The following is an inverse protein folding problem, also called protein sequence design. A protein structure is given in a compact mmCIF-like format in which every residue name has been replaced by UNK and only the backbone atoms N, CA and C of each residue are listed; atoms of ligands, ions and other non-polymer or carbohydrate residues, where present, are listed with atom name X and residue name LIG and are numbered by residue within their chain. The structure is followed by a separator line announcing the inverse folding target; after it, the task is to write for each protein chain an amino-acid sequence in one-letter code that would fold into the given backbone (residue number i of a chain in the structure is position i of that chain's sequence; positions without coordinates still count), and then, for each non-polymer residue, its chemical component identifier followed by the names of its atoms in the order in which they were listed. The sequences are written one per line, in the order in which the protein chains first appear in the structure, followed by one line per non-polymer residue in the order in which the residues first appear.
data_IF_246247925526
#
_entry.id   IF_246247925526
#
_cell.length_a   1.000
_cell.length_b   1.000
_cell.length_c   1.000
_cell.angle_alpha   90.00
_cell.angle_beta   90.00
_cell.angle_gamma   90.00
#
_symmetry.space_group_name_H-M   'P 1'
#
loop_
_entity.id
_entity.type
_entity.pdbx_description
1 polymer ?
#
# COMPACT_ATOMS: atom_id res chain seq x y z
N UNK A 1 -7.94 13.42 19.99
CA UNK A 1 -6.95 14.16 19.83
C UNK A 1 -7.76 15.38 19.48
N UNK A 2 -7.49 16.34 19.63
CA UNK A 2 -8.53 17.57 19.28
C UNK A 2 -7.69 18.59 17.94
N UNK A 3 -8.69 18.96 17.10
CA UNK A 3 -8.86 19.21 15.33
C UNK A 3 -7.30 19.99 15.42
N UNK A 4 -6.81 20.46 15.79
CA UNK A 4 -6.06 21.23 15.55
C UNK A 4 -4.72 20.70 15.79
N UNK A 5 -4.97 19.70 16.61
CA UNK A 5 -3.48 18.60 16.50
C UNK A 5 -3.45 17.62 15.07
N UNK A 6 -4.54 17.06 14.88
CA UNK A 6 -4.55 16.49 13.78
C UNK A 6 -4.07 17.19 12.67
N UNK A 7 -4.72 17.95 12.41
CA UNK A 7 -4.26 18.72 10.90
C UNK A 7 -2.54 19.53 11.11
N UNK A 8 -1.95 19.72 12.30
CA UNK A 8 -0.70 20.17 13.10
C UNK A 8 0.10 18.87 12.66
N UNK A 9 -0.31 17.81 13.03
CA UNK A 9 0.55 16.57 12.37
C UNK A 9 0.04 15.94 11.20
N UNK A 10 -0.85 16.05 10.56
CA UNK A 10 -1.02 15.77 8.87
C UNK A 10 -0.28 16.89 8.30
N UNK A 11 -0.30 18.32 8.20
CA UNK A 11 1.07 18.96 7.86
C UNK A 11 2.47 18.79 7.97
N UNK A 12 2.71 18.26 9.49
CA UNK A 12 4.37 18.05 9.50
C UNK A 12 4.41 16.54 8.73
N UNK A 13 4.14 15.50 8.65
CA UNK A 13 4.03 14.69 8.11
C UNK A 13 3.98 14.62 6.31
N UNK A 14 2.80 15.66 5.62
CA UNK A 14 3.40 16.16 4.56
C UNK A 14 4.86 16.96 4.66
N UNK A 15 5.21 17.77 4.61
CA UNK A 15 6.33 18.91 4.77
C UNK A 15 7.44 17.65 4.83
N UNK A 16 7.55 16.59 5.86
CA UNK A 16 7.96 15.70 5.84
C UNK A 16 8.60 15.02 4.74
N UNK A 17 7.35 14.26 3.91
CA UNK A 17 7.68 14.17 2.42
C UNK A 17 8.27 14.61 1.63
N UNK A 18 7.96 15.98 1.75
CA UNK A 18 8.29 17.16 0.52
C UNK A 18 9.84 17.49 0.52
N UNK A 19 10.17 17.45 2.24
CA UNK A 19 11.89 17.84 2.32
C UNK A 19 12.68 16.63 2.52
N UNK A 20 12.24 15.18 2.16
CA UNK A 20 12.60 14.30 2.26
C UNK A 20 13.42 14.31 3.84
N UNK A 21 12.88 14.44 5.09
CA UNK A 21 13.26 14.32 6.37
C UNK A 21 12.40 13.41 7.19
N UNK A 22 13.01 12.88 7.95
CA UNK A 22 12.27 11.81 9.41
C UNK A 22 11.67 12.52 10.30
N UNK A 23 10.87 11.94 10.88
CA UNK A 23 9.94 12.49 12.04
C UNK A 23 10.67 11.25 13.01
N UNK A 24 10.47 11.76 14.13
CA UNK A 24 10.12 10.94 15.27
C UNK A 24 9.09 10.34 15.85
N UNK A 25 8.59 8.56 16.16
CA UNK A 25 7.08 8.65 16.28
C UNK A 25 6.36 9.12 16.77
N UNK A 26 5.53 9.62 16.10
CA UNK A 26 4.24 10.60 16.36
C UNK A 26 3.86 9.83 18.22
N UNK A 27 3.93 8.67 18.04
CA UNK A 27 3.09 7.62 19.65
C UNK A 27 4.62 7.77 20.64
N UNK A 28 5.24 8.47 20.51
CA UNK A 28 6.52 8.74 21.32
C UNK A 28 5.67 9.85 21.97
N UNK A 29 5.44 11.18 21.01
CA UNK A 29 4.77 12.74 21.38
C UNK A 29 3.56 12.28 22.10
N UNK A 30 2.80 11.39 21.69
CA UNK A 30 1.68 11.72 21.76
C UNK A 30 1.33 9.97 21.81
N UNK A 31 1.82 9.48 23.15
CA UNK A 31 1.28 8.24 23.41
C UNK A 31 -0.26 7.79 23.60
N UNK A 32 -1.23 8.55 23.28
CA UNK A 32 -2.63 8.33 23.53
C UNK A 32 -3.37 8.27 22.32
N UNK A 33 -2.44 8.12 21.31
CA UNK A 33 -2.87 8.23 19.94
C UNK A 33 -3.31 7.43 19.45
N UNK A 34 -4.86 7.29 19.21
CA UNK A 34 -5.73 6.38 19.11
C UNK A 34 -5.81 5.88 16.93
N UNK A 35 -6.54 5.01 16.49
CA UNK A 35 -6.13 4.67 16.03
C UNK A 35 -6.88 5.32 14.44
N UNK A 36 -8.46 5.70 15.13
CA UNK A 36 -9.14 6.74 14.97
C UNK A 36 -8.33 8.18 14.65
N UNK A 37 -7.99 8.90 15.29
CA UNK A 37 -6.76 10.13 15.39
C UNK A 37 -5.95 9.71 14.32
N UNK A 38 -4.84 8.57 13.99
CA UNK A 38 -4.16 8.01 13.10
C UNK A 38 -4.88 8.32 11.39
N UNK A 39 -5.85 7.76 11.58
CA UNK A 39 -6.67 7.77 9.87
C UNK A 39 -7.26 9.55 9.53
N UNK A 40 -7.82 10.02 10.81
CA UNK A 40 -7.26 11.37 10.74
C UNK A 40 -6.62 12.13 10.06
N UNK A 41 -5.45 12.21 10.90
CA UNK A 41 -3.80 12.50 10.24
C UNK A 41 -3.95 12.10 8.75
N UNK A 42 -3.93 11.14 8.59
CA UNK A 42 -3.73 10.04 7.44
C UNK A 42 -4.74 10.80 6.26
N UNK A 43 -5.86 11.07 6.64
CA UNK A 43 -6.46 12.05 5.71
C UNK A 43 -6.38 13.34 5.81
N UNK A 44 -6.05 14.26 6.62
CA UNK A 44 -5.21 15.56 6.50
C UNK A 44 -4.04 15.74 5.20
N UNK A 45 -2.92 14.68 5.81
CA UNK A 45 -1.95 14.46 4.41
C UNK A 45 -2.55 13.88 3.65
N UNK A 46 -3.44 13.32 3.08
CA UNK A 46 -3.98 12.75 1.87
C UNK A 46 -4.19 14.68 1.39
N UNK A 47 -5.23 15.24 1.94
CA UNK A 47 -6.11 16.34 2.11
C UNK A 47 -4.94 17.56 1.24
N UNK A 48 -3.49 17.78 1.79
CA UNK A 48 -2.44 18.65 1.37
C UNK A 48 -1.96 18.12 0.10
N UNK A 49 -1.60 16.59 -0.38
CA UNK A 49 -1.61 16.35 -1.31
C UNK A 49 -2.48 16.53 -2.32
N UNK A 50 -3.83 16.46 -2.15
CA UNK A 50 -4.56 16.68 -3.01
C UNK A 50 -4.44 18.44 -3.57
N UNK A 51 -4.51 19.28 -2.55
CA UNK A 51 -4.83 20.53 -2.79
C UNK A 51 -3.20 20.98 -3.73
N UNK A 52 -2.20 20.38 -3.61
CA UNK A 52 -1.24 19.84 -4.46
C UNK A 52 -1.12 19.89 -5.68
N UNK A 53 -2.57 19.24 -6.47
CA UNK A 53 -2.85 19.04 -7.62
C UNK A 53 -2.64 17.33 -7.79
N UNK A 54 -2.31 16.82 -6.66
CA UNK A 54 -2.44 15.54 -7.17
C UNK A 54 -4.24 14.76 -7.22
N UNK A 55 -4.22 13.73 -7.74
CA UNK A 55 -5.13 13.07 -7.51
C UNK A 55 -5.31 11.87 -7.09
N UNK A 56 -6.37 11.61 -6.31
CA UNK A 56 -6.40 10.05 -5.88
C UNK A 56 -6.91 9.20 -6.90
N UNK A 57 -6.36 8.30 -7.19
CA UNK A 57 -6.02 6.76 -8.02
C UNK A 57 -6.65 5.60 -7.96
N UNK A 58 -6.46 5.28 -6.06
CA UNK A 58 -6.76 4.20 -5.46
C UNK A 58 -6.29 4.12 -4.31
N UNK A 59 -6.01 2.59 -3.59
CA UNK A 59 -5.64 2.35 -2.30
C UNK A 59 -5.36 1.29 -2.03
N UNK A 60 -4.48 1.44 -0.80
CA UNK A 60 -3.31 0.12 -0.77
C UNK A 60 -4.15 -0.55 0.69
N UNK A 61 -3.82 -1.76 0.80
CA UNK A 61 -3.73 -2.27 2.18
C UNK A 61 -2.65 -2.70 2.71
N UNK A 62 -2.33 -2.68 4.23
CA UNK A 62 -0.95 -2.82 4.50
C UNK A 62 -1.26 -3.54 5.65
N UNK A 63 -0.45 -4.37 6.25
CA UNK A 63 -0.05 -5.36 7.55
C UNK A 63 -0.72 -6.42 7.90
N UNK A 64 -0.73 -6.95 6.21
CA UNK A 64 -1.34 -8.26 5.95
C UNK A 64 -1.33 -9.77 5.90
N UNK A 65 -0.22 -9.82 6.52
CA UNK A 65 0.28 -10.77 6.98
C UNK A 65 0.88 -10.81 8.27
N UNK A 66 0.34 -12.41 9.18
CA UNK A 66 0.35 -12.58 10.52
C UNK A 66 2.05 -12.10 11.30
N UNK A 67 2.99 -12.57 10.49
CA UNK A 67 4.39 -11.70 10.57
C UNK A 67 4.53 -10.44 11.15
N UNK A 68 3.93 -9.92 10.29
CA UNK A 68 3.50 -8.18 10.51
C UNK A 68 2.83 -7.61 11.48
N UNK A 69 1.64 -8.37 11.47
CA UNK A 69 0.65 -8.35 12.22
C UNK A 69 1.57 -8.49 13.82
N UNK A 70 2.18 -9.49 14.13
CA UNK A 70 2.89 -9.43 15.34
C UNK A 70 3.82 -8.66 15.84
N UNK A 71 4.37 -8.07 15.04
CA UNK A 71 5.81 -7.18 14.79
C UNK A 71 5.52 -6.17 15.50
N UNK A 72 3.93 -6.22 14.93
CA UNK A 72 3.46 -4.62 15.19
C UNK A 72 2.55 -4.69 16.48
N UNK A 73 2.18 -6.12 16.95
CA UNK A 73 1.57 -5.99 18.43
C UNK A 73 0.18 -6.22 17.88
N UNK A 74 -0.69 -6.01 16.68
CA UNK A 74 -2.08 -6.05 15.85
C UNK A 74 -2.59 -6.75 15.49
N UNK A 75 -3.52 -6.92 15.27
CA UNK A 75 -4.57 -8.44 14.68
C UNK A 75 -5.84 -7.32 13.64
N UNK A 76 -5.22 -6.75 12.98
CA UNK A 76 -6.01 -5.74 12.40
C UNK A 76 -5.11 -4.89 10.61
N UNK A 77 -5.41 -5.41 9.96
CA UNK A 77 -4.30 -4.22 8.27
C UNK A 77 -4.76 -2.91 8.95
N UNK A 78 -4.02 -2.22 7.97
CA UNK A 78 -4.20 -0.68 7.97
C UNK A 78 -4.14 -0.38 6.16
N UNK A 79 -4.44 0.86 6.17
CA UNK A 79 -4.57 1.44 4.76
C UNK A 79 -4.40 2.48 4.53
N UNK A 80 -3.88 2.88 3.13
CA UNK A 80 -3.07 4.27 3.02
C UNK A 80 -3.84 4.12 1.11
N UNK A 81 -3.23 5.59 0.83
CA UNK A 81 -4.43 6.64 -0.26
C UNK A 81 -3.29 6.66 -1.27
N UNK A 82 -3.52 5.80 -2.89
CA UNK A 82 -2.86 6.38 -3.76
C UNK A 82 -3.05 7.53 -4.87
N UNK A 83 -1.87 8.46 -4.81
CA UNK A 83 -2.33 9.49 -5.89
C UNK A 83 -1.67 9.33 -7.09
N UNK A 84 -1.86 9.94 -8.11
CA UNK A 84 -1.25 10.14 -9.59
C UNK A 84 0.44 10.24 -9.66
N UNK A 85 0.42 10.82 -8.44
CA UNK A 85 1.98 11.25 -8.36
C UNK A 85 3.08 10.05 -7.91
N UNK A 86 2.55 9.30 -7.28
CA UNK A 86 3.13 8.19 -6.24
C UNK A 86 3.09 6.91 -8.06
N UNK A 87 2.22 7.00 -8.69
CA UNK A 87 2.29 6.11 -10.00
C UNK A 87 3.50 5.92 -10.94
N UNK A 88 4.36 4.79 -11.04
CA UNK A 88 5.98 5.28 -11.58
C UNK A 88 5.47 3.66 -13.16
N UNK A 89 6.64 4.04 -13.77
CA UNK A 89 7.05 2.68 -14.92
C UNK A 89 7.93 1.68 -14.35
N UNK A 90 8.28 1.81 -15.03
CA UNK A 90 9.96 0.39 -14.59
C UNK A 90 10.90 1.21 -14.38
N UNK A 91 10.91 2.39 -14.30
CA UNK A 91 12.28 3.30 -13.66
C UNK A 91 11.73 4.23 -12.67
N UNK A 92 12.33 4.10 -11.48
CA UNK A 92 12.03 4.95 -10.09
C UNK A 92 13.42 5.47 -9.78
N UNK A 93 13.35 6.80 -10.33
CA UNK A 93 14.63 7.66 -9.56
C UNK A 93 14.14 8.21 -8.31
N UNK A 94 14.74 6.99 -7.05
CA UNK A 94 14.04 6.83 -5.83
C UNK A 94 15.36 7.87 -5.24
N UNK A 95 16.83 8.08 -5.94
CA UNK A 95 17.65 8.86 -4.92
C UNK A 95 17.61 10.02 -4.78
N UNK A 96 17.54 11.12 -3.74
CA UNK A 96 16.99 11.97 -2.93
C UNK A 96 15.68 12.43 -3.09
N UNK A 97 14.36 11.49 -3.83
CA UNK A 97 13.19 11.57 -3.80
C UNK A 97 12.70 10.92 -2.65
N UNK A 98 13.11 9.63 -2.14
CA UNK A 98 12.13 8.68 -1.24
C UNK A 98 13.26 8.85 0.23
N UNK A 99 12.93 8.39 1.22
CA UNK A 99 13.75 8.78 2.39
C UNK A 99 14.37 7.33 3.02
N UNK A 100 13.41 6.10 2.94
CA UNK A 100 14.20 5.40 2.97
C UNK A 100 13.12 3.96 2.67
N UNK A 101 13.53 3.51 1.94
CA UNK A 101 12.14 3.29 0.54
C UNK A 101 12.84 1.62 0.82
N UNK A 102 11.61 0.62 0.64
CA UNK A 102 11.47 -0.73 0.54
C UNK A 102 10.49 -1.26 -0.06
N UNK A 103 11.14 -1.99 -1.20
CA UNK A 103 10.22 -2.37 -2.15
C UNK A 103 9.23 -4.21 -1.53
N UNK A 104 7.98 -3.93 -2.12
CA UNK A 104 7.42 -5.31 -2.02
C UNK A 104 6.56 -6.07 -3.20
N UNK A 105 6.25 -6.86 -3.17
CA UNK A 105 5.36 -7.90 -4.56
C UNK A 105 4.28 -8.11 -4.58
N UNK A 106 3.27 -7.66 -5.08
CA UNK A 106 1.87 -7.25 -5.06
C UNK A 106 1.19 -7.85 -6.17
N UNK A 107 -0.28 -7.87 -5.90
CA UNK A 107 -1.31 -8.63 -6.79
C UNK A 107 -2.30 -6.80 -6.76
N UNK A 108 -2.06 -5.69 -7.99
CA UNK A 108 -3.04 -4.61 -8.08
C UNK A 108 -4.73 -5.46 -8.23
N UNK A 109 -5.20 -4.80 -7.79
CA UNK A 109 -6.97 -4.73 -8.23
C UNK A 109 -7.67 -3.55 -9.25
N UNK A 110 -7.60 -3.47 -10.59
CA UNK A 110 -8.31 -2.37 -11.38
C UNK A 110 -9.96 -2.53 -10.87
N UNK A 111 -10.96 -1.64 -10.47
CA UNK A 111 -12.20 -1.83 -10.48
C UNK A 111 -12.94 -1.80 -11.46
N UNK A 112 -13.98 -2.33 -11.79
CA UNK A 112 -15.25 -1.91 -12.47
C UNK A 112 -16.66 -1.34 -12.34
N UNK A 113 -16.53 -1.23 -11.27
CA UNK A 113 -17.72 -0.98 -10.33
C UNK A 113 -16.74 -0.17 -8.77
N UNK A 114 -17.86 0.60 -8.34
CA UNK A 114 -18.08 0.81 -6.47
C UNK A 114 -18.09 -0.07 -5.51
N UNK A 115 -17.42 -0.36 -5.05
CA UNK A 115 -17.85 -1.04 -3.73
C UNK A 115 -17.70 -0.39 -2.62
N UNK A 116 -18.78 -0.15 -1.62
CA UNK A 116 -18.83 0.55 -0.60
C UNK A 116 -19.65 -0.45 0.59
N UNK A 117 -18.71 -0.52 1.73
CA UNK A 117 -19.09 -1.15 2.54
C UNK A 117 -20.10 -1.10 3.59
N UNK A 118 -20.41 -1.18 4.85
CA UNK A 118 -20.50 -2.94 5.63
C UNK A 118 -21.41 -3.34 4.29
N UNK A 119 -20.94 -4.88 4.35
CA UNK A 119 -21.44 -5.83 3.92
C UNK A 119 -20.65 -6.39 2.36
N UNK A 120 -20.34 -5.42 2.03
CA UNK A 120 -19.54 -6.71 0.76
C UNK A 120 -18.52 -7.47 0.90
N UNK A 121 -19.02 -8.31 -0.12
CA UNK A 121 -18.59 -9.89 -0.19
C UNK A 121 -17.00 -10.42 -1.36
N UNK A 122 -16.57 -11.34 -0.82
CA UNK A 122 -15.31 -11.49 -1.84
C UNK A 122 -16.01 -11.67 -3.49
N UNK A 123 -17.78 -12.75 -3.14
CA UNK A 123 -18.12 -12.61 -4.72
C UNK A 123 -18.46 -10.72 -5.17
N UNK A 124 -18.71 -10.36 -4.43
CA UNK A 124 -18.84 -8.54 -4.95
C UNK A 124 -17.60 -8.00 -5.57
N UNK A 125 -16.48 -8.28 -4.48
CA UNK A 125 -15.44 -7.87 -4.97
C UNK A 125 -14.86 -8.39 -6.32
N UNK A 126 -14.88 -9.55 -6.71
CA UNK A 126 -14.86 -10.14 -7.69
C UNK A 126 -15.35 -9.77 -9.04
N UNK A 127 -16.83 -9.98 -8.91
CA UNK A 127 -17.72 -9.19 -9.59
C UNK A 127 -17.29 -7.52 -9.91
N UNK A 128 -16.57 -6.97 -9.25
CA UNK A 128 -16.50 -5.45 -9.06
C UNK A 128 -14.84 -5.41 -9.95
N UNK A 129 -14.24 -6.28 -10.13
CA UNK A 129 -12.96 -6.47 -10.34
C UNK A 129 -13.17 -6.41 -12.01
N UNK A 130 -11.98 -5.44 -12.84
CA UNK A 130 -12.18 -5.41 -14.23
C UNK A 130 -11.07 -6.54 -14.59
N UNK A 131 -9.72 -6.50 -13.77
CA UNK A 131 -8.53 -7.14 -14.38
C UNK A 131 -7.87 -6.71 -12.71
N UNK A 132 -6.81 -7.93 -12.45
CA UNK A 132 -5.93 -8.09 -11.66
C UNK A 132 -4.55 -8.41 -12.50
N UNK A 133 -3.60 -7.73 -11.96
CA UNK A 133 -1.82 -7.96 -12.51
C UNK A 133 -0.82 -7.58 -11.88
N UNK A 134 0.52 -8.31 -11.74
CA UNK A 134 1.30 -7.81 -11.14
C UNK A 134 1.92 -6.64 -10.67
N UNK A 135 2.30 -6.31 -9.50
CA UNK A 135 3.20 -4.77 -9.13
C UNK A 135 3.94 -5.09 -7.91
N UNK A 136 4.68 -3.95 -8.16
CA UNK A 136 5.47 -3.60 -7.04
C UNK A 136 4.90 -2.46 -6.14
N UNK A 137 4.88 -2.60 -5.10
CA UNK A 137 4.42 -1.24 -4.23
C UNK A 137 6.08 -0.87 -3.58
N UNK A 138 6.36 -0.15 -3.37
CA UNK A 138 7.60 0.95 -2.56
C UNK A 138 7.37 1.45 -1.34
N UNK A 139 7.14 1.18 -0.09
CA UNK A 139 6.96 2.03 0.98
C UNK A 139 8.07 2.74 1.71
N UNK A 140 7.76 4.23 1.48
CA UNK A 140 8.61 4.70 2.48
C UNK A 140 8.33 5.54 3.43
N UNK A 141 8.76 5.18 4.51
CA UNK A 141 8.14 5.43 6.19
C UNK A 141 8.87 7.08 5.99
N UNK A 142 7.72 7.79 7.11
CA UNK A 142 8.16 9.37 7.15
C UNK A 142 8.68 9.21 8.79
N UNK A 143 8.60 8.36 9.30
CA UNK A 143 8.45 7.80 10.20
C UNK A 143 10.46 6.95 10.94
N UNK A 144 11.37 7.66 11.46
CA UNK A 144 12.64 7.06 11.54
C UNK A 144 13.28 6.10 11.60
N UNK A 145 13.85 5.55 11.12
CA UNK A 145 14.66 3.82 11.04
C UNK A 145 13.10 2.85 11.18
N UNK A 146 12.15 3.35 10.72
CA UNK A 146 10.92 2.23 10.56
C UNK A 146 10.38 2.47 11.97
N UNK A 147 11.16 2.95 13.32
CA UNK A 147 10.55 2.46 14.60
C UNK A 147 8.90 2.71 14.52
N UNK A 148 8.29 2.38 13.64
CA UNK A 148 6.81 2.28 13.87
C UNK A 148 5.73 1.66 15.04
N UNK A 149 4.87 2.23 15.62
CA UNK A 149 3.19 1.36 16.13
C UNK A 149 2.24 1.55 15.10
N UNK A 150 1.52 0.92 14.86
CA UNK A 150 0.43 1.16 13.65
C UNK A 150 -0.25 2.28 13.97
N UNK A 151 -0.42 3.07 14.70
CA UNK A 151 -0.62 4.81 15.28
C UNK A 151 0.53 5.49 13.67
N UNK A 152 1.23 4.67 13.79
CA UNK A 152 2.63 5.75 13.26
C UNK A 152 2.03 5.85 12.20
N UNK A 153 2.45 4.40 11.08
CA UNK A 153 2.08 3.83 10.15
C UNK A 153 0.80 4.33 9.20
N UNK A 154 -0.02 4.20 10.27
CA UNK A 154 -1.43 4.71 9.56
C UNK A 154 -1.44 6.26 9.82
N UNK A 155 -0.97 7.38 10.43
CA UNK A 155 -1.16 8.25 9.92
C UNK A 155 0.16 9.00 9.36
N UNK A 156 0.83 7.96 8.51
CA UNK A 156 1.75 8.22 7.55
C UNK A 156 1.19 7.20 6.29
N UNK A 157 -0.30 7.52 5.94
CA UNK A 157 -0.46 6.59 4.95
C UNK A 157 -0.17 5.53 4.47
N UNK A 158 0.04 4.76 5.55
CA UNK A 158 0.50 3.64 5.75
C UNK A 158 1.71 3.27 5.26
N UNK A 159 2.49 4.10 5.49
CA UNK A 159 3.97 4.39 4.52
C UNK A 159 4.22 4.34 3.28
N UNK A 160 2.81 4.61 2.19
CA UNK A 160 2.48 4.29 1.06
C UNK A 160 3.79 5.57 0.55
N UNK A 161 4.61 5.12 -0.19
CA UNK A 161 5.48 5.69 -1.55
C UNK A 161 5.21 5.64 -2.56
N UNK A 162 5.72 4.73 -3.78
CA UNK A 162 5.41 4.65 -5.02
C UNK A 162 5.32 3.25 -5.41
N UNK A 163 4.57 3.39 -6.62
CA UNK A 163 4.15 1.88 -6.93
C UNK A 163 4.40 1.39 -8.39
N UNK A 164 4.56 0.42 -8.88
CA UNK A 164 4.94 0.38 -10.52
C UNK A 164 3.69 -1.24 -10.64
N UNK A 165 3.41 -0.95 -11.72
CA UNK A 165 1.96 -1.91 -12.60
C UNK A 165 2.59 -2.48 -13.84
N UNK A 166 2.52 -3.96 -14.34
CA UNK A 166 2.81 -4.14 -15.59
C UNK A 166 0.66 -4.75 -16.09
N UNK A 167 0.62 -3.55 -16.39
CA UNK A 167 -0.74 -3.50 -17.29
C UNK A 167 -0.88 -4.31 -18.92
N UNK A 168 -0.02 -4.82 -19.33
CA UNK A 168 0.43 -5.62 -20.32
C UNK A 168 0.23 -7.35 -19.85
N UNK A 169 0.57 -6.87 -18.07
CA UNK A 169 -0.12 -8.40 -18.02
C UNK A 169 -1.50 -8.40 -16.89
N UNK A 170 -1.97 -7.75 -17.36
CA UNK A 170 -3.67 -7.49 -16.83
C UNK A 170 -4.23 -8.87 -16.96
N UNK A 171 -4.79 -9.55 -16.73
CA UNK A 171 -5.53 -11.05 -16.59
C UNK A 171 -7.03 -11.14 -16.07
N UNK A 172 -7.79 -11.18 -16.37
CA UNK A 172 -9.31 -11.95 -16.11
C UNK A 172 -9.38 -12.48 -14.65
N UNK A 173 -9.75 -12.00 -13.38
CA UNK A 173 -9.34 -12.67 -12.11
C UNK A 173 -9.93 -14.19 -11.93
N UNK A 174 -10.71 -14.29 -12.79
CA UNK A 174 -11.16 -15.44 -12.85
C UNK A 174 -10.40 -16.83 -13.63
N UNK A 175 -9.35 -16.10 -14.04
CA UNK A 175 -8.49 -16.97 -15.17
C UNK A 175 -7.13 -17.37 -14.28
N UNK A 176 -6.96 -16.99 -12.65
CA UNK A 176 -5.80 -17.46 -11.82
C UNK A 176 -6.46 -17.77 -10.64
N UNK A 177 -5.90 -18.82 -9.89
CA UNK A 177 -5.77 -19.07 -8.59
C UNK A 177 -5.31 -17.73 -7.89
N UNK A 178 -6.08 -16.94 -7.59
CA UNK A 178 -5.66 -15.64 -6.18
C UNK A 178 -4.86 -16.60 -5.38
N UNK A 179 -5.33 -17.24 -4.86
CA UNK A 179 -5.06 -17.92 -3.52
C UNK A 179 -3.85 -18.67 -3.54
N UNK A 180 -3.65 -19.99 -4.86
CA UNK A 180 -2.11 -20.74 -4.41
C UNK A 180 -1.44 -19.76 -5.79
N UNK A 181 -1.56 -19.13 -6.40
CA UNK A 181 -0.88 -18.28 -7.69
C UNK A 181 0.85 -18.27 -6.81
N UNK A 182 2.10 -18.89 -7.24
CA UNK A 182 3.37 -18.59 -6.98
C UNK A 182 4.08 -17.28 -6.91
N UNK A 183 4.59 -16.25 -6.25
CA UNK A 183 5.44 -15.42 -6.37
C UNK A 183 6.44 -15.82 -6.93
N UNK A 184 7.58 -14.93 -7.51
CA UNK A 184 9.01 -15.66 -7.17
C UNK A 184 9.47 -13.82 -7.43
N UNK A 185 10.13 -13.43 -6.37
CA UNK A 185 11.05 -12.03 -6.64
C UNK A 185 12.39 -12.37 -6.57
N UNK A 186 13.17 -11.37 -7.30
CA UNK A 186 14.29 -11.45 -7.64
C UNK A 186 15.02 -9.95 -7.46
N UNK A 187 15.98 -10.08 -6.54
CA UNK A 187 16.49 -8.38 -6.85
C UNK A 187 17.93 -8.71 -7.31
N UNK A 188 18.64 -7.88 -8.38
CA UNK A 188 19.77 -7.79 -9.19
C UNK A 188 20.10 -9.59 -9.80
N UNK A 189 18.80 -9.89 -9.99
CA UNK A 189 18.84 -11.20 -10.69
C UNK A 189 19.10 -12.40 -9.98
N UNK A 190 19.29 -12.14 -8.87
CA UNK A 190 18.88 -13.85 -7.55
C UNK A 190 17.99 -13.75 -6.81
N UNK A 191 16.85 -14.53 -6.69
CA UNK A 191 15.54 -14.88 -6.13
C UNK A 191 15.61 -14.76 -4.59
N UNK A 192 15.45 -13.61 -4.52
CA UNK A 192 15.25 -13.00 -2.95
C UNK A 192 14.36 -13.55 -1.95
N UNK A 193 12.83 -14.21 -2.71
CA UNK A 193 11.91 -14.40 -1.68
C UNK A 193 10.72 -14.74 -3.03
N UNK A 194 9.84 -15.85 -2.33
CA UNK A 194 8.56 -16.40 -2.85
C UNK A 194 7.50 -16.44 -1.68
N UNK A 195 6.16 -16.30 -2.79
CA UNK A 195 5.21 -16.21 -1.68
C UNK A 195 4.27 -17.09 -2.30
N UNK A 196 3.09 -17.44 -1.90
CA UNK A 196 2.04 -17.49 -2.71
C UNK A 196 0.55 -16.18 -2.10
N UNK A 197 -0.40 -16.24 -3.05
CA UNK A 197 -1.57 -15.21 -2.57
C UNK A 197 -2.25 -15.36 -1.91
N UNK A 198 -2.22 -16.70 -0.86
CA UNK A 198 -2.24 -17.49 0.88
C UNK A 198 -1.44 -15.95 1.70
N UNK A 199 -0.61 -15.55 1.02
CA UNK A 199 0.04 -14.68 1.98
C UNK A 199 -0.61 -13.69 2.79
N UNK A 200 -1.18 -13.06 1.67
CA UNK A 200 -2.32 -11.74 2.00
C UNK A 200 -3.78 -11.81 2.87
N UNK A 201 -3.97 -12.40 4.04
CA UNK A 201 -5.23 -12.80 5.01
C UNK A 201 -5.71 -13.86 3.93
N UNK A 202 -5.00 -15.21 3.94
CA UNK A 202 -5.50 -16.00 3.32
C UNK A 202 -5.78 -16.01 1.78
N UNK A 203 -5.93 -15.02 1.29
CA UNK A 203 -6.22 -14.39 -0.64
C UNK A 203 -6.23 -12.65 -0.68
N UNK A 204 -5.58 -12.42 -1.35
CA UNK A 204 -5.99 -10.97 -1.93
C UNK A 204 -7.16 -10.78 -2.05
N UNK A 205 -8.44 -11.36 -2.29
CA UNK A 205 -9.47 -11.08 -2.67
C UNK A 205 -10.26 -10.52 -1.00
N UNK A 206 -9.78 -11.36 0.13
CA UNK A 206 -9.85 -11.24 1.35
C UNK A 206 -9.64 -9.71 1.77
N UNK A 207 -8.45 -9.70 1.50
CA UNK A 207 -7.93 -7.91 1.81
C UNK A 207 -8.68 -6.79 1.12
N UNK A 208 -9.17 -7.32 -0.23
CA UNK A 208 -10.18 -5.95 -0.72
C UNK A 208 -11.12 -5.92 0.09
N UNK A 209 -11.84 -7.18 0.13
CA UNK A 209 -12.88 -7.19 1.07
C UNK A 209 -13.13 -6.53 2.10
N UNK A 210 -12.03 -6.85 3.15
CA UNK A 210 -11.64 -6.08 4.48
C UNK A 210 -11.82 -4.98 4.50
N UNK A 211 -10.70 -4.43 3.12
CA UNK A 211 -10.61 -2.33 2.70
C UNK A 211 -11.89 -1.83 2.25
N UNK A 212 -12.70 -2.73 1.66
CA UNK A 212 -14.25 -1.77 1.21
C UNK A 212 -14.81 -2.15 2.24
N UNK A 213 -15.36 -2.89 3.47
CA UNK A 213 -15.79 -2.89 4.32
C UNK A 213 -15.59 -1.64 5.24
N UNK A 214 -13.92 -1.76 5.82
CA UNK A 214 -13.45 -0.83 6.64
C UNK A 214 -13.54 0.48 5.81
N UNK A 215 -13.14 0.82 4.91
CA UNK A 215 -13.70 2.30 4.34
C UNK A 215 -14.83 2.95 4.59
N UNK A 216 -15.65 1.93 4.27
CA UNK A 216 -17.38 2.07 4.39
C UNK A 216 -17.57 2.87 5.56
N UNK A 217 -16.69 2.14 6.66
CA UNK A 217 -17.55 3.14 7.94
C UNK A 217 -17.03 4.44 8.35
N UNK A 218 -15.49 4.50 7.32
CA UNK A 218 -15.52 6.46 7.42
C UNK A 218 -16.31 7.01 6.18
N UNK A 219 -17.15 6.11 5.32
CA UNK A 219 -18.14 6.90 4.65
C UNK A 219 -16.89 6.80 3.46
N UNK A 220 -16.57 6.31 2.88
CA UNK A 220 -15.27 6.38 1.72
C UNK A 220 -16.06 4.91 0.81
N UNK A 221 -16.21 5.09 -0.41
CA UNK A 221 -15.95 4.16 -1.25
C UNK A 221 -15.11 4.07 -1.89
N UNK A 222 -14.18 2.60 -2.50
CA UNK A 222 -13.82 2.13 -3.26
C UNK A 222 -14.62 2.43 -4.58
N UNK A 223 -13.54 3.41 -5.74
CA UNK A 223 -14.64 3.78 -6.58
C UNK A 223 -14.37 3.11 -8.16
N UNK A 224 -15.29 3.02 -9.06
CA UNK A 224 -14.70 2.39 -10.29
C UNK A 224 -13.36 3.22 -10.74
N UNK A 225 -12.77 2.08 -11.55
CA UNK A 225 -11.56 2.89 -11.81
C UNK A 225 -10.24 2.99 -11.09
N UNK A 226 -10.45 2.61 -9.91
CA UNK A 226 -9.65 2.81 -8.69
C UNK A 226 -8.48 1.60 -8.94
N UNK A 227 -7.09 1.61 -8.57
CA UNK A 227 -6.33 0.59 -8.35
C UNK A 227 -6.07 0.21 -7.33
N UNK A 228 -6.51 -0.84 -6.84
CA UNK A 228 -6.08 -1.31 -5.00
C UNK A 228 -5.17 -2.26 -5.25
N UNK A 229 -3.89 -2.23 -4.39
CA UNK A 229 -2.89 -2.92 -3.92
C UNK A 229 -3.25 -3.77 -2.75
N UNK A 230 -3.35 -4.83 -2.68
CA UNK A 230 -4.15 -6.59 -2.38
C UNK A 230 -3.25 -6.69 -0.73
N UNK A 231 -2.00 -5.88 -0.76
CA UNK A 231 -0.84 -6.35 0.69
C UNK A 231 0.22 -7.64 0.22
N UNK A 232 1.07 -7.36 0.54
CA UNK A 232 2.26 -8.34 0.02
C UNK A 232 2.41 -9.67 0.06
N UNK A 233 2.81 -10.17 -0.43
CA UNK A 233 2.89 -12.02 -0.60
C UNK A 233 4.16 -12.06 -0.26
N UNK A 234 5.28 -11.35 -0.22
CA UNK A 234 6.76 -11.45 -0.19
C UNK A 234 6.95 -10.51 1.22
N UNK A 235 8.09 -11.11 2.34
CA UNK A 235 8.80 -9.66 2.86
C UNK A 235 9.26 -8.57 2.11
N UNK A 236 9.27 -7.43 2.50
CA UNK A 236 9.39 -6.06 2.68
C UNK A 236 11.12 -6.29 2.26
N UNK A 237 11.58 -6.07 0.73
CA UNK A 237 13.34 -5.35 0.87
C UNK A 237 13.82 -4.25 0.75
N UNK A 238 14.45 -3.96 1.71
CA UNK A 238 15.20 -2.70 1.15
C UNK A 238 15.73 -2.16 -0.33
N UNK A 239 15.74 -1.53 -0.48
CA UNK A 239 15.78 -0.88 -1.91
C UNK A 239 16.82 0.36 -2.40
N UNK A 240 17.98 0.55 -3.38
CA UNK A 240 18.74 1.83 -3.08
C UNK A 240 18.57 2.05 -4.71
N UNK A 241 19.27 2.65 -5.09
CA UNK A 241 19.58 3.65 -6.53
C UNK A 241 20.81 2.40 -7.09
N UNK A 242 20.69 2.13 -8.41
CA UNK A 242 21.70 0.63 -8.71
C UNK A 242 20.52 -0.90 -8.85
N UNK A 243 19.32 -0.60 -7.67
CA UNK A 243 19.02 -1.96 -7.99
C UNK A 243 18.40 -2.35 -8.57
N UNK A 244 17.60 -3.77 -9.47
CA UNK A 244 16.86 -3.79 -9.91
C UNK A 244 15.92 -4.73 -9.40
N UNK A 245 14.87 -5.13 -9.60
CA UNK A 245 13.52 -5.85 -8.76
C UNK A 245 13.09 -6.39 -10.55
N UNK A 246 12.70 -7.46 -10.38
CA UNK A 246 11.74 -8.21 -10.86
C UNK A 246 10.75 -8.99 -9.92
N UNK A 247 9.64 -9.54 -10.49
CA UNK A 247 8.75 -10.57 -10.00
C UNK A 247 7.82 -11.52 -11.07
N UNK A 248 7.58 -12.63 -10.68
CA UNK A 248 7.18 -13.49 -11.60
C UNK A 248 5.81 -13.92 -10.64
N UNK A 249 4.48 -13.69 -11.23
CA UNK A 249 3.44 -14.13 -10.32
C UNK A 249 2.39 -15.43 -11.50
N UNK A 250 2.91 -16.90 -11.18
CA UNK A 250 1.78 -17.49 -12.12
C UNK A 250 0.33 -17.42 -12.55
N UNK A 251 0.21 -17.53 -13.62
CA UNK A 251 -0.77 -17.07 -14.21
C UNK A 251 -0.56 -15.75 -14.98
N UNK A 252 -0.25 -14.74 -13.77
CA UNK A 252 -0.22 -13.71 -14.82
C UNK A 252 1.03 -12.76 -15.00
N UNK A 253 2.51 -13.69 -15.27
CA UNK A 253 3.31 -12.76 -15.51
C UNK A 253 4.29 -12.05 -14.68
N UNK A 254 5.37 -11.20 -15.44
CA UNK A 254 6.25 -10.47 -15.01
C UNK A 254 5.77 -8.44 -14.15
N UNK A 255 6.45 -8.50 -13.10
CA UNK A 255 6.71 -6.73 -13.12
C UNK A 255 7.79 -6.46 -13.09
N UNK A 256 8.67 -5.25 -13.61
CA UNK A 256 9.92 -5.25 -13.04
C UNK A 256 10.12 -3.91 -13.03
N UNK A 257 10.84 -3.20 -11.95
CA UNK A 257 11.38 -1.99 -11.84
C UNK A 257 12.65 -1.88 -11.88
N UNK A 258 13.39 -1.05 -12.48
CA UNK A 258 14.95 -0.23 -12.31
C UNK A 258 14.86 0.90 -11.16
N UNK A 259 15.86 0.86 -9.85
CA UNK A 259 15.54 2.34 -9.17
C UNK A 259 17.31 3.06 -9.60
N UNK A 260 16.75 3.79 -9.55
CA UNK A 260 18.20 5.24 -10.10
C UNK A 260 18.14 5.85 -8.89
#
# INVERSE_FOLDING_TARGET
MEQIQIDDLGDALYLAMRERRMLSPLTETYPELTIEDAYAISLRFLANRMQAGEKLIGKKIGVTSDAVMDMLGVRQPDFGFMTDAMRHDEEMAISGALIQPRAEGEIAFLLNKDLQGPGVTNDDVLAATEAVMPCFEVVDSRVKDWQIKIQDTIADNASCGWFALNEAAAVDPAAVDLVNCEMTVRKNGSVISTGTGAAAMGSPVNCITWLANTLGAFGITLERGDIVLSGSLVPLEPVAAGDEMTLHIDGMGDCGVAFT
#
